data_IF_863355026301
#
_entry.id   IF_863355026301
#
_cell.length_a   1.000
_cell.length_b   1.000
_cell.length_c   1.000
_cell.angle_alpha   90.00
_cell.angle_beta   90.00
_cell.angle_gamma   90.00
#
_symmetry.space_group_name_H-M   'P 1'
#
loop_
_entity.id
_entity.type
_entity.pdbx_description
1 polymer ?
#
# COMPACT_ATOMS: atom_id res chain seq x y z
N UNK A 1 12.78 0.19 49.34
CA UNK A 1 13.83 -0.61 49.30
C UNK A 1 13.75 -0.98 47.81
N UNK A 2 14.73 -0.71 47.24
CA UNK A 2 15.42 -1.43 46.18
C UNK A 2 14.30 -1.79 44.96
N UNK A 3 14.33 -0.69 43.39
CA UNK A 3 15.07 -0.77 42.41
C UNK A 3 14.99 -2.29 41.75
N UNK A 4 14.96 -2.45 40.78
CA UNK A 4 14.82 -1.41 39.04
C UNK A 4 14.23 -2.77 37.99
N UNK A 5 13.10 -2.28 37.55
CA UNK A 5 12.76 -3.00 36.24
C UNK A 5 13.00 -1.97 35.15
N UNK A 6 13.91 -0.81 35.00
CA UNK A 6 14.49 0.19 33.99
C UNK A 6 14.93 0.15 33.24
N UNK A 7 15.41 -1.00 33.11
CA UNK A 7 16.81 -1.40 32.22
C UNK A 7 17.02 -2.29 31.60
N UNK A 8 16.13 -3.10 31.03
CA UNK A 8 16.09 -4.77 30.28
C UNK A 8 15.41 -4.64 28.92
N UNK A 9 14.91 -3.51 28.32
CA UNK A 9 13.71 -3.63 27.24
C UNK A 9 14.00 -2.24 26.37
N UNK A 10 15.27 -1.73 26.28
CA UNK A 10 15.49 -0.82 25.80
C UNK A 10 16.37 -0.68 24.39
N UNK A 11 16.55 -1.97 23.70
CA UNK A 11 16.36 -2.27 22.42
C UNK A 11 15.60 -3.10 21.12
N UNK A 12 14.17 -3.63 21.72
CA UNK A 12 13.66 -4.49 20.88
C UNK A 12 12.52 -4.24 20.70
N UNK A 13 11.55 -3.47 19.26
CA UNK A 13 10.44 -3.27 19.26
C UNK A 13 10.28 -2.28 19.14
N UNK A 14 10.57 -0.67 19.14
CA UNK A 14 9.39 0.37 18.79
C UNK A 14 7.78 -0.34 18.28
N UNK A 15 7.19 -1.24 19.02
CA UNK A 15 5.70 -0.89 18.91
C UNK A 15 5.13 -0.12 19.13
N UNK A 16 4.71 0.55 17.28
CA UNK A 16 3.68 2.05 17.64
C UNK A 16 2.79 1.41 18.32
N UNK A 17 2.32 1.86 19.70
CA UNK A 17 1.10 1.34 20.65
C UNK A 17 0.21 2.52 20.10
N UNK A 18 -0.57 2.21 19.19
CA UNK A 18 -2.07 2.69 18.38
C UNK A 18 -2.70 2.92 19.62
N UNK A 19 -3.15 3.90 20.51
CA UNK A 19 -4.01 3.68 21.55
C UNK A 19 -5.64 4.18 20.44
N UNK A 20 -6.04 3.75 20.12
CA UNK A 20 -7.33 3.24 19.76
C UNK A 20 -8.35 4.00 20.53
N UNK A 21 -8.67 5.58 21.25
CA UNK A 21 -9.91 5.50 21.75
C UNK A 21 -10.83 6.04 21.48
N UNK A 22 -11.67 4.68 21.26
CA UNK A 22 -13.36 4.52 20.55
C UNK A 22 -14.02 5.43 21.98
N UNK A 23 -14.29 6.35 22.15
CA UNK A 23 -15.58 7.09 22.70
C UNK A 23 -16.72 6.51 22.25
N UNK A 24 -17.80 6.38 23.25
CA UNK A 24 -19.23 6.40 22.86
C UNK A 24 -19.46 7.82 22.60
N UNK A 25 -20.49 7.79 21.01
CA UNK A 25 -20.77 9.08 20.99
C UNK A 25 -21.86 9.42 21.92
N UNK A 26 -21.33 10.83 22.55
CA UNK A 26 -22.39 11.21 23.76
C UNK A 26 -23.10 12.40 23.01
N UNK A 27 -22.68 12.95 21.60
CA UNK A 27 -23.52 13.58 21.41
C UNK A 27 -23.71 14.00 19.52
N UNK A 28 -23.03 12.36 19.08
CA UNK A 28 -22.66 12.51 17.62
C UNK A 28 -23.39 11.91 17.13
N UNK A 29 -25.38 11.79 17.18
CA UNK A 29 -25.82 10.93 16.52
C UNK A 29 -25.94 11.73 15.04
N UNK A 30 -26.11 11.28 13.99
CA UNK A 30 -26.20 11.39 12.51
C UNK A 30 -27.10 11.37 12.15
N UNK A 31 -28.35 12.12 11.94
CA UNK A 31 -29.28 11.18 11.16
C UNK A 31 -29.60 11.64 9.81
N UNK A 32 -30.17 11.00 9.19
CA UNK A 32 -30.17 10.89 7.57
C UNK A 32 -31.11 12.39 7.27
N UNK A 33 -32.02 12.82 8.06
CA UNK A 33 -32.58 14.14 8.24
C UNK A 33 -31.44 15.04 7.89
N UNK A 34 -29.85 14.73 8.99
CA UNK A 34 -29.21 16.10 8.69
C UNK A 34 -28.33 16.26 7.16
N UNK A 35 -28.70 15.56 5.70
CA UNK A 35 -28.20 15.66 4.88
C UNK A 35 -29.20 16.88 3.76
N UNK A 36 -30.53 17.68 4.76
CA UNK A 36 -31.09 18.19 4.09
C UNK A 36 -30.89 19.30 4.76
N UNK A 37 -29.81 19.74 5.82
CA UNK A 37 -29.18 21.62 6.56
C UNK A 37 -28.04 21.78 5.66
N UNK A 38 -28.08 21.24 4.84
CA UNK A 38 -26.75 22.17 3.18
C UNK A 38 -27.85 23.26 2.92
N UNK A 39 -27.68 24.03 4.03
CA UNK A 39 -29.02 25.31 3.92
C UNK A 39 -27.62 27.05 3.50
N UNK A 40 -25.65 26.53 3.65
CA UNK A 40 -25.10 27.56 3.05
C UNK A 40 -24.13 26.90 2.20
N UNK A 41 -23.54 28.48 2.00
CA UNK A 41 -22.30 27.97 0.73
C UNK A 41 -21.39 28.54 1.45
N UNK A 42 -21.25 28.67 2.84
CA UNK A 42 -20.14 29.45 3.47
C UNK A 42 -19.50 27.97 3.93
N UNK A 43 -18.35 27.89 3.25
CA UNK A 43 -17.45 26.69 3.45
C UNK A 43 -17.09 26.41 4.69
N UNK A 44 -16.62 27.51 5.91
CA UNK A 44 -16.84 27.36 7.16
C UNK A 44 -17.71 27.07 8.28
N UNK A 45 -19.08 27.01 7.50
CA UNK A 45 -19.91 26.49 8.48
C UNK A 45 -20.71 25.02 7.79
N UNK A 46 -20.15 24.53 7.04
CA UNK A 46 -20.59 23.39 6.67
C UNK A 46 -20.51 22.02 7.34
N UNK A 47 -21.15 21.16 7.66
CA UNK A 47 -21.47 20.51 8.36
C UNK A 47 -20.12 19.08 8.12
N UNK A 48 -18.90 19.18 8.78
CA UNK A 48 -17.70 18.55 8.07
C UNK A 48 -18.36 16.94 8.43
N UNK A 49 -18.88 16.24 9.59
CA UNK A 49 -19.40 15.19 9.89
C UNK A 49 -20.31 14.24 8.75
N UNK A 50 -20.95 15.78 7.86
CA UNK A 50 -22.23 14.82 7.22
C UNK A 50 -21.00 14.92 5.83
N UNK A 51 -20.18 15.60 5.45
CA UNK A 51 -19.27 15.29 4.16
C UNK A 51 -18.52 14.17 4.50
N UNK A 52 -18.03 13.74 5.72
CA UNK A 52 -17.24 12.77 5.97
C UNK A 52 -17.86 11.29 5.91
N UNK A 53 -18.81 10.88 6.49
CA UNK A 53 -19.91 10.57 6.42
C UNK A 53 -20.41 9.80 4.64
N UNK A 54 -20.34 10.35 3.66
CA UNK A 54 -20.93 10.44 2.52
C UNK A 54 -19.71 10.13 2.05
N UNK A 55 -18.42 10.56 2.44
CA UNK A 55 -17.19 9.95 1.74
C UNK A 55 -17.09 8.54 2.06
N UNK A 56 -17.70 8.81 3.29
CA UNK A 56 -17.56 6.99 4.05
C UNK A 56 -18.34 6.02 3.43
N UNK A 57 -19.41 6.03 3.62
CA UNK A 57 -20.51 5.73 2.80
C UNK A 57 -20.03 5.37 0.76
N UNK A 58 -19.88 6.44 0.63
CA UNK A 58 -19.47 6.37 -1.06
C UNK A 58 -18.32 5.44 -1.57
N UNK A 59 -17.40 5.04 -0.11
CA UNK A 59 -16.02 4.46 -0.50
C UNK A 59 -15.80 2.85 0.05
N UNK A 60 -17.28 2.55 0.89
CA UNK A 60 -17.52 1.38 1.33
C UNK A 60 -17.19 -0.13 0.52
N UNK A 61 -18.07 0.26 -1.21
CA UNK A 61 -17.58 -0.85 -2.07
C UNK A 61 -15.81 -0.98 -2.73
N UNK A 62 -15.45 -0.18 -2.27
CA UNK A 62 -14.10 -0.09 -3.14
C UNK A 62 -13.35 -0.13 -1.90
N UNK A 63 -13.09 -0.31 -0.36
CA UNK A 63 -12.58 -0.35 0.44
C UNK A 63 -13.16 -2.14 1.16
N UNK A 64 -13.98 -2.27 0.26
CA UNK A 64 -14.43 -4.01 0.88
C UNK A 64 -13.32 -5.08 -0.25
N UNK A 65 -13.33 -4.29 -1.00
CA UNK A 65 -12.28 -5.19 -2.38
C UNK A 65 -11.62 -5.09 -2.42
N UNK A 66 -10.11 -5.10 -1.66
CA UNK A 66 -8.60 -4.92 -1.96
C UNK A 66 -7.75 -5.62 -2.43
N UNK A 67 -8.71 -6.90 -3.25
CA UNK A 67 -8.43 -7.61 -4.30
C UNK A 67 -8.11 -6.71 -5.85
N UNK A 68 -9.38 -5.71 -6.13
CA UNK A 68 -9.53 -5.32 -7.46
C UNK A 68 -9.13 -4.17 -7.13
N UNK A 69 -8.90 -3.49 -5.95
CA UNK A 69 -8.67 -1.85 -5.90
C UNK A 69 -7.74 -1.50 -4.89
N UNK A 70 -6.70 -0.66 -5.22
CA UNK A 70 -5.42 -0.12 -4.48
C UNK A 70 -6.01 1.46 -4.65
N UNK A 71 -5.67 1.67 -2.56
CA UNK A 71 -6.26 3.08 -2.44
C UNK A 71 -4.71 3.75 -1.84
N UNK A 72 -4.35 4.25 -2.89
CA UNK A 72 -3.08 5.58 -2.95
C UNK A 72 -3.45 6.73 -2.92
N UNK A 73 -2.53 7.45 -2.28
CA UNK A 73 -2.59 8.94 -1.65
C UNK A 73 -3.86 9.57 -1.44
N UNK A 74 -4.44 9.39 -0.10
CA UNK A 74 -5.86 9.89 0.34
C UNK A 74 -7.13 9.82 -0.79
N UNK A 75 -7.50 9.14 -1.24
CA UNK A 75 -9.25 10.00 -2.21
C UNK A 75 -8.60 8.99 -3.31
N UNK A 76 -7.43 8.42 -3.82
CA UNK A 76 -7.01 7.82 -4.90
C UNK A 76 -7.66 6.37 -4.97
N UNK A 77 -8.19 5.81 -6.10
CA UNK A 77 -8.03 4.37 -6.20
C UNK A 77 -8.05 4.05 -7.76
N UNK A 78 -6.64 3.01 -7.46
CA UNK A 78 -6.67 2.21 -8.80
C UNK A 78 -7.07 0.78 -8.70
N UNK A 79 -7.07 0.43 -10.23
CA UNK A 79 -7.65 -0.82 -10.73
C UNK A 79 -6.45 -1.68 -10.30
N UNK A 80 -6.69 -2.91 -9.39
CA UNK A 80 -5.23 -3.78 -9.54
C UNK A 80 -5.13 -4.60 -11.07
N UNK A 81 -6.90 -4.42 -11.35
CA UNK A 81 -6.67 -5.98 -12.99
C UNK A 81 -7.63 -4.84 -13.42
N UNK A 82 -6.80 -3.81 -14.65
CA UNK A 82 -7.99 -3.12 -15.01
C UNK A 82 -8.11 -4.00 -16.34
N UNK A 83 -7.91 -4.77 -17.12
CA UNK A 83 -8.49 -5.34 -17.68
C UNK A 83 -9.95 -6.48 -17.45
N UNK A 84 -10.52 -6.41 -16.19
CA UNK A 84 -11.61 -6.89 -15.77
C UNK A 84 -12.57 -5.61 -15.64
N UNK A 85 -11.92 -4.21 -15.59
CA UNK A 85 -13.18 -3.46 -15.83
C UNK A 85 -13.02 -2.54 -17.40
N UNK A 86 -12.31 -3.29 -18.29
CA UNK A 86 -12.13 -2.87 -19.96
C UNK A 86 -11.39 -1.56 -19.96
N UNK A 87 -10.65 -1.32 -19.35
CA UNK A 87 -9.80 -1.22 -19.39
C UNK A 87 -7.78 -1.68 -19.61
N UNK A 88 -7.28 -1.07 -20.95
CA UNK A 88 -6.03 -1.68 -21.42
C UNK A 88 -4.82 -1.99 -20.41
N UNK A 89 -3.79 -2.98 -20.36
CA UNK A 89 -2.87 -2.55 -19.64
C UNK A 89 -1.84 -2.13 -20.33
N UNK A 90 -1.47 -0.50 -20.04
CA UNK A 90 -0.23 0.06 -20.67
C UNK A 90 0.92 0.26 -20.37
N UNK A 91 1.86 -0.57 -20.80
CA UNK A 91 3.37 -0.90 -20.43
C UNK A 91 4.08 0.48 -20.25
N UNK A 92 5.36 0.57 -19.17
CA UNK A 92 5.85 1.74 -19.60
C UNK A 92 7.37 1.40 -19.62
N UNK A 93 7.88 -0.21 -19.53
CA UNK A 93 8.84 -0.69 -19.35
C UNK A 93 9.02 -0.71 -17.91
N UNK A 94 10.60 -1.13 -17.48
CA UNK A 94 11.06 -1.79 -16.42
C UNK A 94 10.03 -2.09 -15.55
N UNK A 95 9.66 -3.16 -15.82
CA UNK A 95 8.59 -3.44 -14.77
C UNK A 95 7.42 -3.08 -14.40
N UNK A 96 6.83 -1.80 -14.71
CA UNK A 96 5.94 -0.93 -14.38
C UNK A 96 4.70 -0.60 -15.65
N UNK A 97 3.76 -0.35 -15.31
CA UNK A 97 2.27 -0.35 -16.18
C UNK A 97 1.73 1.20 -15.22
N UNK A 98 0.99 2.03 -16.22
CA UNK A 98 -0.07 2.74 -16.21
C UNK A 98 -1.13 2.22 -15.75
N UNK A 99 -1.33 2.79 -14.16
CA UNK A 99 -2.61 1.94 -13.88
C UNK A 99 -3.20 3.32 -13.75
N UNK A 100 -4.57 2.71 -14.33
CA UNK A 100 -6.06 3.52 -14.14
C UNK A 100 -6.34 3.34 -12.95
N UNK A 101 -7.29 4.71 -12.77
CA UNK A 101 -8.10 4.83 -11.36
C UNK A 101 -8.83 6.11 -11.54
N UNK A 102 -9.30 6.53 -10.58
CA UNK A 102 -10.48 7.90 -10.17
C UNK A 102 -9.65 8.30 -8.40
N UNK A 103 -10.16 9.73 -8.63
CA UNK A 103 -10.23 10.27 -7.46
C UNK A 103 -11.03 10.81 -7.38
N UNK A 104 -11.87 10.29 -6.00
CA UNK A 104 -13.35 10.82 -5.52
C UNK A 104 -13.56 11.74 -4.12
N UNK A 105 -14.24 12.68 -4.70
CA UNK A 105 -14.57 13.59 -3.44
C UNK A 105 -16.02 14.30 -3.37
N UNK A 106 -16.30 13.92 -2.00
CA UNK A 106 -18.28 14.78 -1.77
C UNK A 106 -17.86 16.11 -1.69
N UNK A 107 -18.96 16.88 -2.13
CA UNK A 107 -18.64 18.41 -1.62
C UNK A 107 -19.59 18.87 -1.94
N UNK A 108 -20.43 20.28 -0.85
CA UNK A 108 -21.61 20.75 -1.33
C UNK A 108 -21.65 21.39 -2.61
N UNK A 109 -22.30 21.43 -3.21
CA UNK A 109 -22.45 22.30 -4.60
C UNK A 109 -23.45 23.38 -4.48
N UNK A 110 -23.85 24.46 -5.39
CA UNK A 110 -24.72 24.97 -5.55
C UNK A 110 -25.79 24.06 -6.52
N UNK A 111 -27.05 23.87 -6.15
CA UNK A 111 -27.91 23.24 -7.07
C UNK A 111 -29.14 24.19 -7.34
N UNK A 112 -29.82 23.61 -8.23
CA UNK A 112 -31.09 24.69 -9.40
C UNK A 112 -32.00 25.64 -7.81
N UNK A 113 -32.66 27.02 -7.82
CA UNK A 113 -33.22 27.91 -7.03
C UNK A 113 -32.48 28.01 -6.11
N UNK A 114 -31.38 27.99 -5.90
CA UNK A 114 -30.21 28.35 -4.46
C UNK A 114 -30.70 27.05 -3.55
N UNK A 115 -30.71 25.71 -3.86
CA UNK A 115 -30.67 24.52 -3.06
C UNK A 115 -29.24 24.18 -3.30
N UNK A 116 -28.75 23.82 -1.96
CA UNK A 116 -27.17 23.08 -1.69
C UNK A 116 -27.59 21.92 -1.96
N UNK A 117 -26.65 21.10 -2.99
CA UNK A 117 -26.86 19.84 -2.63
C UNK A 117 -25.24 18.92 -2.32
N UNK A 118 -25.42 17.58 -1.89
CA UNK A 118 -23.90 17.01 -2.04
C UNK A 118 -23.61 16.47 -3.19
N UNK A 119 -22.52 16.85 -3.73
CA UNK A 119 -22.47 16.27 -5.18
C UNK A 119 -20.76 15.25 -5.18
N UNK A 120 -20.53 14.35 -5.77
CA UNK A 120 -19.79 13.33 -5.79
C UNK A 120 -19.12 13.64 -7.53
N UNK A 121 -17.75 14.60 -6.40
CA UNK A 121 -16.69 14.56 -7.60
C UNK A 121 -16.39 13.76 -8.17
N UNK A 122 -15.72 12.97 -9.21
CA UNK A 122 -14.76 11.64 -9.52
C UNK A 122 -14.02 12.47 -10.92
N UNK A 123 -12.50 12.60 -10.93
CA UNK A 123 -12.02 12.90 -11.99
C UNK A 123 -10.89 11.31 -11.92
N UNK A 124 -10.84 11.28 -13.45
CA UNK A 124 -10.09 10.10 -13.80
C UNK A 124 -8.67 10.36 -13.53
N UNK A 125 -7.70 9.27 -13.29
CA UNK A 125 -6.20 9.46 -12.69
C UNK A 125 -5.34 8.41 -13.38
N UNK A 126 -4.12 8.76 -13.93
CA UNK A 126 -3.22 7.69 -13.95
C UNK A 126 -2.02 7.26 -13.61
N UNK A 127 -1.63 6.21 -12.81
CA UNK A 127 0.16 6.42 -12.27
C UNK A 127 0.53 5.31 -12.67
N UNK A 128 2.11 5.35 -12.00
CA UNK A 128 3.14 4.29 -12.84
C UNK A 128 2.89 3.10 -11.49
N UNK A 129 2.56 2.31 -11.66
CA UNK A 129 2.93 1.05 -10.91
C UNK A 129 3.44 -0.22 -11.42
N UNK A 130 4.01 -0.59 -10.49
CA UNK A 130 4.83 -2.05 -10.23
C UNK A 130 3.96 -2.86 -11.06
N UNK A 131 4.22 -4.20 -11.72
CA UNK A 131 3.60 -4.92 -12.27
C UNK A 131 3.77 -6.51 -11.04
N UNK A 132 2.54 -6.75 -10.13
CA UNK A 132 2.77 -7.78 -9.40
C UNK A 132 2.90 -9.06 -10.00
N UNK A 133 4.65 -9.35 -10.31
CA UNK A 133 5.02 -10.28 -10.74
C UNK A 133 6.04 -11.09 -9.86
N UNK A 134 7.01 -11.92 -10.27
CA UNK A 134 8.14 -12.68 -9.84
C UNK A 134 8.98 -11.42 -9.56
N UNK A 135 9.99 -11.20 -8.05
CA UNK A 135 10.66 -10.91 -7.69
C UNK A 135 12.31 -10.44 -8.86
N UNK A 136 12.38 -11.69 -9.26
CA UNK A 136 13.81 -11.97 -10.38
C UNK A 136 12.99 -11.34 -11.79
N UNK A 137 11.96 -11.78 -12.12
CA UNK A 137 11.29 -11.26 -13.24
C UNK A 137 11.11 -9.45 -13.71
N UNK A 138 10.88 -9.07 -12.35
CA UNK A 138 10.52 -7.65 -11.88
C UNK A 138 11.80 -6.87 -12.23
N UNK A 139 13.00 -7.45 -11.59
CA UNK A 139 14.26 -6.41 -11.55
C UNK A 139 15.16 -7.10 -13.14
N UNK A 140 14.65 -8.10 -13.39
CA UNK A 140 15.48 -8.53 -15.21
C UNK A 140 15.07 -7.35 -15.87
N UNK A 141 13.53 -7.08 -15.90
CA UNK A 141 12.84 -6.22 -16.90
C UNK A 141 12.92 -4.88 -16.35
N UNK A 142 13.58 -4.17 -14.74
CA UNK A 142 14.04 -3.06 -14.21
C UNK A 142 15.14 -2.56 -15.67
N UNK A 143 16.15 -3.37 -15.29
CA UNK A 143 17.52 -2.95 -16.38
C UNK A 143 16.93 -3.67 -17.94
N UNK A 144 16.33 -4.40 -18.29
CA UNK A 144 16.29 -5.14 -19.70
C UNK A 144 16.62 -6.20 -19.99
N UNK A 145 17.46 -6.96 -18.67
CA UNK A 145 18.02 -8.34 -19.08
C UNK A 145 17.13 -9.62 -18.69
N UNK A 146 17.11 -10.87 -19.30
CA UNK A 146 16.59 -12.11 -18.92
C UNK A 146 16.79 -12.34 -17.66
N UNK A 147 15.96 -13.39 -16.89
CA UNK A 147 16.56 -13.80 -15.51
C UNK A 147 17.81 -14.62 -15.50
N UNK A 148 18.42 -15.31 -16.09
CA UNK A 148 19.77 -15.92 -16.37
C UNK A 148 21.04 -15.53 -16.56
N UNK A 149 21.16 -13.97 -16.14
CA UNK A 149 21.96 -12.97 -16.84
C UNK A 149 22.71 -12.51 -15.42
N UNK A 150 23.95 -13.02 -15.30
CA UNK A 150 24.53 -12.07 -14.29
C UNK A 150 24.32 -10.44 -14.16
N UNK A 151 23.92 -9.97 -13.49
CA UNK A 151 24.10 -8.24 -13.47
C UNK A 151 25.56 -7.95 -13.19
N UNK A 152 25.64 -6.59 -14.20
CA UNK A 152 26.64 -6.18 -14.11
C UNK A 152 26.98 -5.57 -13.03
N UNK A 153 27.95 -4.62 -12.56
CA UNK A 153 27.67 -3.24 -11.19
C UNK A 153 26.56 -2.30 -11.56
N UNK A 154 26.43 -1.63 -12.72
CA UNK A 154 25.84 -0.85 -12.62
C UNK A 154 24.17 -0.63 -12.96
N UNK A 155 23.93 -2.21 -13.24
CA UNK A 155 22.78 -3.05 -13.39
C UNK A 155 22.57 -3.62 -12.28
N UNK A 156 22.96 -4.34 -11.34
CA UNK A 156 22.85 -4.05 -10.10
C UNK A 156 22.72 -3.43 -8.83
N UNK A 157 23.33 -1.85 -9.27
CA UNK A 157 22.99 -0.70 -8.43
C UNK A 157 21.56 -0.11 -9.09
N UNK A 158 20.79 0.04 -10.29
CA UNK A 158 19.85 0.01 -10.56
C UNK A 158 18.38 -0.73 -9.99
N UNK A 159 19.19 -2.23 -10.15
CA UNK A 159 18.17 -2.74 -9.22
C UNK A 159 17.48 -2.79 -7.77
N UNK A 160 18.94 -2.08 -7.18
CA UNK A 160 18.92 -1.73 -5.57
C UNK A 160 18.18 -0.71 -5.37
N UNK A 161 18.49 0.53 -6.27
CA UNK A 161 17.17 1.70 -6.18
C UNK A 161 15.38 0.93 -6.43
N UNK A 162 15.31 -0.23 -7.65
CA UNK A 162 14.09 -0.01 -7.32
C UNK A 162 13.44 -1.26 -6.28
N UNK A 163 14.36 -1.93 -5.54
CA UNK A 163 14.23 -3.01 -4.58
C UNK A 163 14.02 -2.11 -3.28
N UNK A 164 14.35 -0.73 -2.63
CA UNK A 164 14.07 -0.59 -1.53
C UNK A 164 12.87 0.24 -1.77
N UNK A 165 11.72 0.29 -2.72
CA UNK A 165 10.34 0.70 -2.63
C UNK A 165 9.43 -0.37 -3.22
N UNK A 166 9.88 -1.77 -2.87
CA UNK A 166 8.85 -3.17 -3.26
C UNK A 166 8.73 -3.47 -1.58
N UNK A 167 7.29 -4.22 -1.27
CA UNK A 167 7.34 -5.10 -0.86
C UNK A 167 6.62 -6.41 -1.26
N UNK A 168 7.33 -7.45 -0.65
CA UNK A 168 7.12 -9.03 -1.86
C UNK A 168 6.35 -9.75 -0.62
N UNK A 169 6.29 -10.86 -1.30
CA UNK A 169 5.61 -12.10 -0.14
C UNK A 169 6.37 -13.07 -0.60
N UNK A 170 6.93 -14.05 0.03
CA UNK A 170 7.54 -15.25 0.09
C UNK A 170 6.61 -16.13 -0.65
N UNK A 171 7.26 -17.13 -1.41
CA UNK A 171 6.05 -17.94 -2.27
C UNK A 171 6.28 -19.49 -1.34
N UNK A 172 7.42 -19.32 -0.37
CA UNK A 172 7.86 -20.92 0.00
C UNK A 172 7.58 -20.44 1.81
N UNK A 173 7.70 -21.74 2.40
CA UNK A 173 6.72 -21.88 3.83
C UNK A 173 5.28 -21.70 4.43
N UNK A 174 5.13 -21.30 5.53
CA UNK A 174 4.32 -21.02 6.19
C UNK A 174 4.23 -19.54 5.99
N UNK A 175 4.62 -18.37 5.39
CA UNK A 175 4.64 -17.30 5.75
C UNK A 175 4.24 -16.39 4.11
N UNK A 176 3.46 -17.42 3.59
CA UNK A 176 3.21 -16.74 2.23
C UNK A 176 2.28 -15.32 2.19
N UNK A 177 1.62 -15.29 3.59
CA UNK A 177 0.81 -13.99 3.73
C UNK A 177 1.68 -12.91 4.33
N UNK A 178 2.79 -12.85 4.60
CA UNK A 178 3.66 -12.27 5.33
C UNK A 178 4.28 -11.13 4.28
N UNK A 179 3.85 -9.99 4.13
CA UNK A 179 4.27 -9.07 3.66
C UNK A 179 6.04 -8.89 4.47
N UNK A 180 7.02 -8.78 3.29
CA UNK A 180 8.32 -8.12 3.59
C UNK A 180 8.82 -7.07 2.89
N UNK A 181 8.95 -5.73 3.80
CA UNK A 181 9.39 -5.21 3.16
C UNK A 181 10.99 -4.90 2.55
N UNK A 182 11.22 -4.87 1.40
CA UNK A 182 13.03 -4.98 0.96
C UNK A 182 13.54 -3.83 1.45
N UNK A 183 14.78 -3.58 1.99
CA UNK A 183 15.80 -3.08 2.89
C UNK A 183 17.20 -2.43 1.52
N UNK A 184 17.87 -3.71 0.97
CA UNK A 184 18.79 -3.85 0.05
C UNK A 184 18.51 -5.07 -0.56
N UNK A 185 19.94 -5.07 -1.66
CA UNK A 185 20.15 -6.53 -2.24
C UNK A 185 21.73 -6.99 -1.77
N UNK A 186 22.36 -8.32 -1.64
CA UNK A 186 23.34 -8.13 -1.19
C UNK A 186 24.54 -8.64 -2.74
N UNK A 187 25.51 -7.71 -2.69
CA UNK A 187 26.15 -8.13 -3.87
C UNK A 187 26.70 -10.09 -3.29
N UNK A 188 26.87 -10.49 -4.09
CA UNK A 188 27.27 -12.33 -4.14
C UNK A 188 26.04 -13.11 -5.01
N UNK A 189 26.41 -14.31 -4.77
CA UNK A 189 25.14 -15.62 -4.99
C UNK A 189 24.69 -15.99 -4.02
N UNK A 190 23.50 -16.23 -4.36
CA UNK A 190 22.92 -17.10 -3.14
C UNK A 190 23.46 -18.70 -2.70
N UNK A 191 24.76 -19.23 -3.87
CA UNK A 191 25.55 -20.58 -3.76
C UNK A 191 26.56 -19.74 -2.90
N UNK A 192 27.25 -18.71 -2.69
CA UNK A 192 28.49 -18.25 -2.01
C UNK A 192 27.98 -17.53 -1.04
N UNK A 193 26.97 -16.58 -0.77
CA UNK A 193 26.71 -16.18 0.61
C UNK A 193 26.27 -16.79 1.16
N UNK A 194 27.36 -16.40 2.51
CA UNK A 194 26.90 -17.31 4.14
C UNK A 194 26.30 -16.41 4.57
N UNK A 195 25.32 -17.44 5.86
CA UNK A 195 24.51 -16.72 6.98
C UNK A 195 24.97 -17.41 7.87
N UNK A 196 24.72 -17.21 9.14
CA UNK A 196 25.05 -17.75 10.32
C UNK A 196 23.64 -18.28 11.01
N UNK A 197 23.35 -19.52 11.26
CA UNK A 197 21.85 -20.01 11.52
C UNK A 197 22.18 -20.03 13.03
N UNK A 198 21.32 -19.89 13.74
CA UNK A 198 20.46 -20.12 15.04
C UNK A 198 21.42 -20.91 16.01
N UNK A 199 21.73 -22.18 15.07
CA UNK A 199 22.65 -23.05 15.51
C UNK A 199 24.43 -22.98 15.92
N UNK A 200 24.77 -21.48 15.19
CA UNK A 200 26.07 -21.05 15.28
C UNK A 200 26.86 -21.44 14.30
N UNK A 201 26.15 -22.36 13.41
CA UNK A 201 26.78 -22.99 11.81
C UNK A 201 27.01 -21.76 11.17
N UNK A 202 28.00 -21.78 10.06
CA UNK A 202 27.83 -20.98 9.23
C UNK A 202 26.95 -21.68 7.58
N UNK A 203 26.12 -21.36 7.08
CA UNK A 203 25.70 -22.02 5.54
C UNK A 203 25.46 -21.36 4.29
N UNK A 204 25.29 -21.64 3.84
CA UNK A 204 25.47 -21.28 2.61
C UNK A 204 23.51 -20.42 2.42
N UNK A 205 23.52 -19.85 1.75
CA UNK A 205 21.59 -19.15 1.75
C UNK A 205 21.04 -20.10 1.03
N UNK A 206 21.68 -20.68 -0.15
CA UNK A 206 20.98 -22.02 -1.02
C UNK A 206 20.60 -23.23 -0.25
N UNK A 207 21.98 -23.34 0.37
CA UNK A 207 21.84 -24.70 1.29
C UNK A 207 20.49 -24.92 2.52
N UNK A 208 20.70 -23.41 3.33
CA UNK A 208 19.64 -22.71 4.28
C UNK A 208 18.51 -23.21 3.37
N UNK A 209 17.84 -22.69 2.06
CA UNK A 209 16.90 -22.87 1.56
C UNK A 209 16.18 -24.20 1.11
N UNK A 210 17.04 -25.08 0.52
CA UNK A 210 17.12 -26.47 0.31
C UNK A 210 16.65 -27.62 1.15
N UNK A 211 17.62 -27.14 2.92
CA UNK A 211 17.26 -28.26 3.69
C UNK A 211 16.04 -27.88 4.58
N UNK A 212 15.66 -26.41 4.53
CA UNK A 212 14.70 -25.76 5.30
C UNK A 212 13.05 -25.81 5.02
N UNK A 213 12.91 -25.71 3.30
CA UNK A 213 11.87 -26.18 2.31
C UNK A 213 12.05 -27.00 1.38
#
# INVERSE_FOLDING_TARGET
MFLTEQETNEAIGRIFKTILIVKKPQDNVFNVRDLTKFKTLDLSEQPHHVIRFLELVTSRHVASLPEEYAMYESKKIYFMKPEEHGFNLFPLGSGKYLAAGASKTVACIEGPKNKHAAAVIIDSKKTPFFHAINLLELLCSAVNVKPSVVLNMDQFRDCVKVVKRLEVFPSYGNRQNACIRLSSLTEGDALTTMMMESNGEEICIAEYFFRRY
#
